data_IF_200561101441
#
_entry.id   IF_200561101441
#
_cell.length_a   1.000
_cell.length_b   1.000
_cell.length_c   1.000
_cell.angle_alpha   90.00
_cell.angle_beta   90.00
_cell.angle_gamma   90.00
#
_symmetry.space_group_name_H-M   'P 1'
#
loop_
_entity.id
_entity.type
_entity.pdbx_description
1 polymer ?
#
# COMPACT_ATOMS: atom_id res chain seq x y z
N UNK A 1 19.29 -4.06 10.08
CA UNK A 1 18.77 -4.73 8.99
C UNK A 1 17.35 -4.48 9.40
N UNK A 2 16.47 -4.23 8.32
CA UNK A 2 15.03 -4.24 8.31
C UNK A 2 14.01 -5.07 8.63
N UNK A 3 13.22 -5.30 9.03
CA UNK A 3 12.25 -6.33 9.45
C UNK A 3 10.87 -6.01 8.36
N UNK A 4 10.14 -6.90 8.10
CA UNK A 4 8.82 -6.52 7.35
C UNK A 4 7.96 -5.59 7.96
N UNK A 5 7.80 -6.43 9.63
CA UNK A 5 7.02 -5.71 10.08
C UNK A 5 7.39 -4.09 10.05
N UNK A 6 8.72 -3.85 10.28
CA UNK A 6 8.94 -1.88 10.59
C UNK A 6 8.70 -1.83 8.78
N UNK A 7 9.09 -2.34 7.71
CA UNK A 7 8.91 -1.84 6.59
C UNK A 7 7.28 -1.65 6.38
N UNK A 8 6.57 -2.34 6.59
CA UNK A 8 4.88 -2.69 7.08
C UNK A 8 4.54 -1.00 7.74
N UNK A 9 5.00 -1.01 8.96
CA UNK A 9 4.75 0.22 9.82
C UNK A 9 5.30 1.13 8.86
N UNK A 10 6.18 1.38 8.46
CA UNK A 10 6.60 2.70 7.27
C UNK A 10 5.41 2.92 6.28
N UNK A 11 5.24 1.80 5.39
CA UNK A 11 4.52 2.35 5.03
C UNK A 11 3.08 2.67 5.21
N UNK A 12 2.30 2.25 6.62
CA UNK A 12 1.34 2.61 7.36
C UNK A 12 1.19 3.97 7.53
N UNK A 13 2.53 4.72 8.20
CA UNK A 13 2.82 5.59 8.40
C UNK A 13 2.75 6.46 7.39
N UNK A 14 3.29 6.52 6.33
CA UNK A 14 3.32 7.19 4.93
C UNK A 14 1.75 7.17 4.63
N UNK A 15 0.92 6.10 4.57
CA UNK A 15 -0.48 6.35 4.44
C UNK A 15 -1.45 6.81 4.86
N UNK A 16 -0.88 6.71 6.42
CA UNK A 16 -1.79 8.03 7.60
C UNK A 16 -1.65 9.31 7.29
N UNK A 17 -0.93 9.43 6.33
CA UNK A 17 -0.98 11.01 5.87
C UNK A 17 -1.66 11.41 4.85
N UNK A 18 -2.48 10.36 4.61
CA UNK A 18 -3.43 10.75 3.52
C UNK A 18 -5.11 11.25 4.46
N UNK A 19 -5.18 12.15 4.51
CA UNK A 19 -6.75 12.48 5.38
C UNK A 19 -8.00 11.86 4.98
N UNK A 20 -8.87 11.30 6.10
CA UNK A 20 -10.36 10.48 5.90
C UNK A 20 -9.83 9.05 5.00
N UNK A 21 -8.72 8.65 4.77
CA UNK A 21 -7.96 7.17 4.53
C UNK A 21 -8.10 6.52 5.91
N UNK A 22 -8.61 5.17 5.91
CA UNK A 22 -8.67 4.23 7.36
C UNK A 22 -7.28 3.43 6.62
N UNK A 23 -5.96 3.30 7.58
CA UNK A 23 -5.15 2.51 7.34
C UNK A 23 -5.00 1.29 8.18
N UNK A 24 -4.64 0.07 7.68
CA UNK A 24 -4.77 -1.27 8.22
C UNK A 24 -3.71 -1.89 8.08
N UNK A 25 -2.64 -2.04 8.99
CA UNK A 25 -1.42 -3.02 8.57
C UNK A 25 -1.68 -4.66 8.48
N UNK A 26 -2.61 -4.36 8.29
CA UNK A 26 -3.13 -6.29 8.06
C UNK A 26 -4.49 -6.42 7.83
N UNK A 27 -4.92 -7.59 7.09
CA UNK A 27 -5.95 -7.38 6.80
C UNK A 27 -7.09 -7.66 7.94
N UNK A 28 -8.16 -6.82 8.54
CA UNK A 28 -8.76 -6.90 9.64
C UNK A 28 -10.13 -7.67 9.54
N UNK A 29 -11.03 -7.68 10.77
CA UNK A 29 -12.38 -8.17 10.18
C UNK A 29 -13.62 -7.42 9.70
N UNK A 30 -13.61 -5.92 9.87
CA UNK A 30 -14.15 -5.77 9.87
C UNK A 30 -13.39 -3.57 9.01
N UNK A 31 -14.15 -3.58 8.03
CA UNK A 31 -13.12 -2.17 7.57
C UNK A 31 -14.33 -0.71 7.89
N UNK A 32 -13.84 0.60 8.07
CA UNK A 32 -14.50 1.84 7.44
C UNK A 32 -13.89 2.27 6.38
N UNK A 33 -14.74 2.10 5.12
CA UNK A 33 -14.17 2.68 3.86
C UNK A 33 -14.04 4.56 3.92
N UNK A 34 -13.61 5.35 3.30
CA UNK A 34 -12.10 4.69 2.62
C UNK A 34 -11.06 3.91 3.28
N UNK A 35 -10.57 2.85 2.44
CA UNK A 35 -9.56 2.57 3.70
C UNK A 35 -8.75 1.70 2.70
N UNK A 36 -7.25 1.61 3.44
CA UNK A 36 -6.12 0.81 2.59
C UNK A 36 -5.91 -0.29 4.02
N UNK A 37 -5.42 -1.30 3.38
CA UNK A 37 -4.87 -2.85 4.10
C UNK A 37 -2.89 -2.81 3.17
N UNK A 38 -2.48 -3.30 4.23
CA UNK A 38 -1.06 -3.34 3.51
C UNK A 38 -1.39 -4.89 3.85
N UNK A 39 -1.16 -5.51 2.57
CA UNK A 39 -0.96 -7.05 2.44
C UNK A 39 0.56 -7.51 2.61
N UNK A 40 0.33 -9.07 3.07
CA UNK A 40 2.46 -9.33 3.75
C UNK A 40 2.68 -9.44 2.24
N UNK A 41 4.13 -8.59 2.16
CA UNK A 41 4.74 -8.82 0.82
C UNK A 41 5.28 -10.28 0.36
N UNK A 42 5.61 -10.42 -1.02
CA UNK A 42 6.41 -11.51 -1.43
C UNK A 42 7.68 -10.77 -1.14
N UNK A 43 8.42 -11.80 -0.74
CA UNK A 43 9.68 -11.43 -1.03
C UNK A 43 10.94 -12.55 -1.76
N UNK A 44 12.09 -11.44 -2.33
CA UNK A 44 12.87 -12.02 -3.16
C UNK A 44 14.47 -11.89 -2.23
N UNK A 45 14.61 -12.89 -1.35
CA UNK A 45 15.77 -12.66 -0.54
C UNK A 45 17.27 -12.06 -1.36
N UNK A 46 17.58 -12.22 -2.13
CA UNK A 46 18.66 -12.47 -2.74
C UNK A 46 18.90 -11.66 -3.92
N UNK A 47 18.34 -10.26 -3.66
CA UNK A 47 18.32 -9.35 -5.06
C UNK A 47 19.19 -9.11 -5.50
N UNK A 48 20.36 -9.12 -4.97
CA UNK A 48 22.31 -9.19 -5.34
C UNK A 48 23.10 -10.30 -4.64
N UNK A 49 24.17 -10.52 -4.85
CA UNK A 49 24.97 -11.66 -4.45
C UNK A 49 25.78 -11.46 -3.55
N UNK A 50 25.40 -10.33 -2.78
CA UNK A 50 25.91 -10.00 -1.26
C UNK A 50 26.07 -11.34 -0.50
N UNK A 51 26.68 -12.20 0.01
CA UNK A 51 26.47 -12.93 1.11
C UNK A 51 25.57 -12.67 2.53
N UNK A 52 26.26 -11.87 2.97
CA UNK A 52 25.45 -11.00 4.00
C UNK A 52 25.37 -9.40 3.89
N UNK A 53 23.93 -9.10 4.25
CA UNK A 53 23.60 -7.62 3.86
C UNK A 53 23.21 -7.40 2.53
N UNK A 54 22.70 -8.67 1.77
CA UNK A 54 22.22 -8.84 0.61
C UNK A 54 20.99 -8.10 0.31
N UNK A 55 20.95 -7.00 -0.83
CA UNK A 55 19.64 -6.52 -0.78
C UNK A 55 18.65 -7.55 -1.23
N UNK A 56 17.48 -7.16 -0.22
CA UNK A 56 16.11 -7.95 -0.62
C UNK A 56 15.13 -7.46 -1.19
N UNK A 57 14.32 -7.47 -2.07
CA UNK A 57 13.18 -6.66 -2.76
C UNK A 57 11.90 -7.41 -1.89
N UNK A 58 11.24 -6.42 -1.55
CA UNK A 58 9.36 -7.02 -0.62
C UNK A 58 8.37 -6.27 -2.03
N UNK A 59 7.51 -7.52 -2.03
CA UNK A 59 6.76 -7.14 -3.14
C UNK A 59 5.76 -7.14 -2.79
N UNK A 60 4.96 -5.50 -2.04
CA UNK A 60 3.80 -5.25 -1.13
C UNK A 60 2.96 -5.31 -1.99
N UNK A 61 1.64 -5.69 -1.56
CA UNK A 61 0.44 -4.64 -2.34
C UNK A 61 -0.66 -3.85 -0.99
N UNK A 62 -1.24 -3.02 -1.77
CA UNK A 62 -1.76 -2.03 -0.81
C UNK A 62 -3.07 -1.96 -1.65
N UNK A 63 -4.21 -2.21 -0.85
CA UNK A 63 -5.70 -2.44 -1.07
C UNK A 63 -5.92 -1.49 -0.85
N UNK A 64 -6.77 -0.91 -1.53
CA UNK A 64 -7.34 0.40 -1.34
C UNK A 64 -9.21 0.21 -1.75
N UNK A 65 -9.91 0.52 -0.83
CA UNK A 65 -11.65 -0.12 -0.87
C UNK A 65 -12.16 1.15 -0.40
N UNK A 66 -13.41 1.53 -1.21
CA UNK A 66 -14.50 2.26 -0.80
C UNK A 66 -15.06 1.64 -0.98
N UNK A 67 -16.79 2.92 -0.60
CA UNK A 67 -17.66 1.49 -0.03
C UNK A 67 -18.91 1.76 -1.67
N UNK A 68 -19.50 0.86 -2.00
CA UNK A 68 -20.29 1.03 -3.16
C UNK A 68 -21.65 1.56 -3.52
N UNK A 69 -21.84 1.98 -2.00
CA UNK A 69 -23.08 2.78 -1.97
C UNK A 69 -23.43 3.87 -3.59
N UNK A 70 -22.74 5.00 -4.09
CA UNK A 70 -23.13 5.65 -5.33
C UNK A 70 -21.75 5.19 -6.09
N UNK A 71 -21.97 4.73 -6.89
CA UNK A 71 -20.80 4.41 -7.61
C UNK A 71 -20.02 5.38 -8.55
N UNK A 72 -20.80 6.67 -8.70
CA UNK A 72 -19.99 8.19 -9.08
C UNK A 72 -19.18 8.38 -8.26
N UNK A 73 -19.42 8.45 -7.02
CA UNK A 73 -18.51 8.48 -5.97
C UNK A 73 -17.97 7.69 -5.44
N UNK A 74 -17.85 6.49 -5.69
CA UNK A 74 -17.01 5.91 -5.49
C UNK A 74 -15.83 5.63 -6.57
N UNK A 75 -16.46 5.66 -7.79
CA UNK A 75 -15.20 5.79 -8.88
C UNK A 75 -14.14 6.95 -8.91
N UNK A 76 -15.21 8.59 -8.23
CA UNK A 76 -14.21 9.35 -7.81
C UNK A 76 -13.47 9.38 -7.09
N UNK A 77 -13.49 9.03 -5.61
CA UNK A 77 -12.73 8.79 -4.60
C UNK A 77 -11.52 7.64 -4.98
N UNK A 78 -11.74 6.72 -5.64
CA UNK A 78 -11.33 5.98 -6.54
C UNK A 78 -10.07 6.21 -7.05
N UNK A 79 -10.49 7.13 -7.87
CA UNK A 79 -9.47 7.72 -8.95
C UNK A 79 -8.78 8.69 -8.10
N UNK A 80 -9.39 9.51 -7.19
CA UNK A 80 -8.50 10.90 -6.41
C UNK A 80 -7.37 9.36 -5.49
N UNK A 81 -7.69 9.08 -5.29
CA UNK A 81 -6.47 8.02 -4.81
C UNK A 81 -5.29 7.30 -5.86
N UNK A 82 -5.55 6.68 -6.50
CA UNK A 82 -4.99 6.38 -8.18
C UNK A 82 -3.78 7.28 -8.95
N UNK A 83 -4.52 8.83 -8.68
CA UNK A 83 -3.81 9.82 -9.26
C UNK A 83 -2.33 9.45 -9.13
N UNK A 84 -1.44 10.15 -9.90
CA UNK A 84 0.05 10.41 -9.69
C UNK A 84 0.47 10.99 -9.03
N UNK A 85 -0.12 12.49 -8.63
CA UNK A 85 0.35 13.71 -7.63
C UNK A 85 -1.05 14.01 -6.84
N UNK A 86 -1.51 14.84 -5.74
CA UNK A 86 -2.07 15.34 -4.94
C UNK A 86 -2.64 15.08 -3.69
N UNK A 87 -3.33 15.55 -2.64
CA UNK A 87 -3.54 15.29 -1.39
C UNK A 87 -4.00 14.03 -1.07
N UNK A 88 -4.40 13.06 -2.23
CA UNK A 88 -5.36 11.80 -1.67
C UNK A 88 -4.43 10.89 -2.56
N UNK A 89 -3.59 10.96 -3.58
CA UNK A 89 -2.40 10.09 -4.17
C UNK A 89 -1.96 9.20 -3.17
N UNK A 90 -2.00 8.29 -3.25
CA UNK A 90 -1.47 6.95 -2.48
C UNK A 90 0.33 6.80 -3.02
N UNK A 91 0.20 6.94 -4.32
CA UNK A 91 1.86 6.86 -5.01
C UNK A 91 2.75 8.19 -4.43
N UNK A 92 1.77 9.22 -4.56
CA UNK A 92 2.63 10.49 -3.81
C UNK A 92 2.67 10.11 -2.28
N UNK A 93 2.08 9.94 -1.49
CA UNK A 93 2.08 9.65 -0.27
C UNK A 93 3.03 8.71 0.56
N UNK A 94 3.43 7.52 -0.50
CA UNK A 94 4.10 6.20 -0.21
C UNK A 94 5.45 7.09 -0.49
N UNK A 95 5.64 7.68 -2.33
CA UNK A 95 7.18 8.16 -2.13
C UNK A 95 7.38 9.42 -1.98
N UNK A 96 6.93 9.77 -1.17
CA UNK A 96 7.42 10.94 -0.37
C UNK A 96 8.51 10.77 0.66
N UNK A 97 8.85 9.56 1.35
CA UNK A 97 9.75 8.82 2.07
C UNK A 97 10.09 7.60 1.39
N UNK A 98 10.87 7.22 0.52
CA UNK A 98 11.63 6.38 -0.40
C UNK A 98 12.37 5.50 0.66
N UNK A 99 12.77 5.72 2.05
CA UNK A 99 13.11 5.11 2.84
C UNK A 99 12.60 4.61 4.03
N UNK A 100 11.52 5.16 4.31
CA UNK A 100 10.68 4.82 5.19
C UNK A 100 11.09 4.60 6.48
N UNK A 101 11.20 5.53 6.88
CA UNK A 101 12.01 6.33 8.27
C UNK A 101 13.80 5.58 8.11
N UNK A 102 14.27 5.26 7.24
CA UNK A 102 15.45 4.98 7.20
C UNK A 102 15.63 3.34 6.64
N UNK A 103 14.40 2.59 7.01
CA UNK A 103 14.30 1.22 6.93
C UNK A 103 14.78 0.58 5.63
N UNK A 104 14.11 1.36 4.63
CA UNK A 104 14.21 0.74 3.19
C UNK A 104 15.73 1.05 2.79
N UNK A 105 16.17 0.72 1.41
CA UNK A 105 17.37 1.55 1.06
C UNK A 105 16.26 2.35 -0.38
N UNK A 106 15.22 1.93 -0.75
CA UNK A 106 14.56 2.51 -1.70
C UNK A 106 13.66 1.56 -2.11
N UNK A 107 12.52 3.03 -2.42
CA UNK A 107 11.20 1.78 -2.77
C UNK A 107 10.19 2.82 -4.09
N UNK A 108 9.37 1.89 -4.72
CA UNK A 108 8.86 2.68 -6.21
C UNK A 108 7.32 1.85 -5.82
N UNK A 109 6.23 2.88 -5.96
CA UNK A 109 5.15 2.34 -6.53
C UNK A 109 5.06 2.14 -8.25
N UNK A 110 5.21 0.84 -8.18
CA UNK A 110 5.17 0.56 -9.18
C UNK A 110 3.50 0.66 -10.39
N UNK A 111 2.33 0.31 -10.05
CA UNK A 111 1.29 -0.35 -10.90
C UNK A 111 0.56 -0.15 -9.93
N UNK A 112 -1.07 0.65 -10.26
CA UNK A 112 -2.36 0.54 -9.83
C UNK A 112 -2.94 -0.46 -10.49
N UNK A 113 -4.05 -1.09 -10.06
CA UNK A 113 -4.44 -2.06 -10.85
C UNK A 113 -6.03 -1.93 -10.21
N UNK A 114 -7.05 -2.06 -10.70
CA UNK A 114 -8.66 -2.01 -10.50
C UNK A 114 -8.77 -3.32 -10.39
N UNK A 115 -9.84 -3.07 -9.27
CA UNK A 115 -10.19 -4.37 -8.54
C UNK A 115 -11.77 -4.45 -8.44
N UNK A 116 -12.58 -5.28 -9.40
CA UNK A 116 -13.92 -5.22 -8.96
C UNK A 116 -14.21 -5.44 -8.11
N UNK A 117 -15.72 -5.66 -7.53
CA UNK A 117 -15.91 -5.98 -6.05
C UNK A 117 -15.24 -6.62 -5.27
N UNK A 118 -14.42 -6.40 -4.24
CA UNK A 118 -13.56 -6.87 -2.89
C UNK A 118 -14.85 -7.38 -1.89
N UNK A 119 -14.69 -8.66 -1.44
CA UNK A 119 -15.43 -8.92 0.15
C UNK A 119 -14.50 -8.85 0.71
N UNK A 120 -14.99 -8.05 2.01
CA UNK A 120 -13.86 -8.28 3.15
C UNK A 120 -14.99 -8.42 4.48
N UNK A 121 -14.91 -9.06 4.97
CA UNK A 121 -15.78 -9.58 5.78
C UNK A 121 -17.16 -9.89 5.83
N UNK A 122 -17.76 -10.14 4.40
CA UNK A 122 -19.07 -10.49 4.31
C UNK A 122 -19.49 -8.96 3.37
N UNK A 123 -18.82 -8.14 3.54
CA UNK A 123 -19.38 -7.15 2.80
C UNK A 123 -18.87 -6.83 1.66
N UNK A 124 -19.20 -5.97 0.17
CA UNK A 124 -18.14 -5.99 -0.94
C UNK A 124 -18.25 -4.44 -1.06
N UNK A 125 -16.93 -4.28 -1.37
CA UNK A 125 -16.44 -3.05 -1.65
C UNK A 125 -15.93 -2.76 -3.14
N UNK A 126 -15.65 -1.77 -3.43
CA UNK A 126 -15.01 -1.28 -4.89
C UNK A 126 -13.52 -0.80 -4.67
N UNK A 127 -12.34 -1.22 -5.36
CA UNK A 127 -11.29 -0.87 -4.99
C UNK A 127 -10.23 -1.11 -6.00
N UNK A 128 -9.32 -0.71 -5.59
CA UNK A 128 -7.85 -1.06 -6.40
C UNK A 128 -6.76 -1.50 -5.75
N UNK A 129 -5.68 -1.70 -6.31
CA UNK A 129 -4.34 -2.50 -5.47
C UNK A 129 -3.38 -1.82 -5.90
N UNK A 130 -2.35 -1.10 -5.27
CA UNK A 130 -1.20 -0.88 -5.40
C UNK A 130 -0.02 -1.63 -5.39
N UNK A 131 0.73 -1.89 -6.13
CA UNK A 131 1.71 -2.82 -6.14
C UNK A 131 2.65 -1.43 -5.92
N UNK A 132 3.89 -2.13 -4.60
CA UNK A 132 4.90 -1.30 -3.97
C UNK A 132 6.00 -1.83 -3.97
N UNK A 133 7.37 -2.05 -4.72
CA UNK A 133 8.21 -2.44 -4.76
C UNK A 133 9.41 -1.52 -3.64
N UNK A 134 9.77 -2.69 -2.38
CA UNK A 134 10.65 -2.14 -1.54
C UNK A 134 12.07 -2.73 -1.56
N UNK A 135 13.45 -2.43 -1.76
CA UNK A 135 14.64 -2.69 -1.39
C UNK A 135 15.15 -2.29 -0.17
N UNK A 136 15.27 -3.32 0.69
CA UNK A 136 15.88 -2.78 1.87
C UNK A 136 17.11 -4.15 2.26
N UNK A 137 18.39 -4.08 2.83
CA UNK A 137 18.70 -5.05 3.48
C UNK A 137 18.83 -5.94 4.51
#
# INVERSE_FOLDING_TARGET
MATISELRAGLVDRLSTIQGLQVYGAEPGSITPPAAVVVTPSITYHASFAADGALKQYSFRIMVLVAQGLLDEAAHSLDEFADPTGVRSIRAAVEADTTLNGYAESLIVTDFRPLNAEEVASLQYWGGSFDVTVYAR
#
